data_IF_276539008734
#
_entry.id   IF_276539008734
#
_cell.length_a   1.000
_cell.length_b   1.000
_cell.length_c   1.000
_cell.angle_alpha   90.00
_cell.angle_beta   90.00
_cell.angle_gamma   90.00
#
_symmetry.space_group_name_H-M   'P 1'
#
loop_
_entity.id
_entity.type
_entity.pdbx_description
1 polymer ?
#
# COMPACT_ATOMS: atom_id res chain seq x y z
N UNK A 1 6.05 -10.77 44.56
CA UNK A 1 5.34 -11.43 43.61
C UNK A 1 5.43 -10.24 42.52
N UNK A 2 5.28 -10.50 41.44
CA UNK A 2 5.38 -9.50 40.24
C UNK A 2 3.78 -9.10 39.99
N UNK A 3 3.53 -7.54 39.96
CA UNK A 3 2.05 -7.38 39.86
C UNK A 3 1.66 -8.12 38.47
N UNK A 4 0.47 -7.86 38.44
CA UNK A 4 -0.53 -8.82 37.25
C UNK A 4 -0.20 -7.98 36.06
N UNK A 5 0.39 -6.55 35.98
CA UNK A 5 1.15 -6.14 34.54
C UNK A 5 2.13 -6.37 34.44
N UNK A 6 3.25 -6.55 35.36
CA UNK A 6 4.39 -7.04 34.78
C UNK A 6 4.86 -8.91 34.66
N UNK A 7 3.74 -9.20 35.23
CA UNK A 7 3.32 -10.88 34.86
C UNK A 7 3.47 -10.95 33.59
N UNK A 8 2.16 -9.91 33.17
CA UNK A 8 1.90 -9.84 31.35
C UNK A 8 2.85 -9.89 30.34
N UNK A 9 3.74 -8.64 31.19
CA UNK A 9 5.02 -7.74 30.05
C UNK A 9 6.35 -8.90 29.69
N UNK A 10 6.44 -9.77 30.81
CA UNK A 10 7.24 -11.07 31.18
C UNK A 10 6.63 -11.58 30.23
N UNK A 11 5.40 -12.35 30.04
CA UNK A 11 5.18 -13.19 28.97
C UNK A 11 4.37 -12.94 27.89
N UNK A 12 4.40 -11.66 27.43
CA UNK A 12 4.57 -11.45 26.57
C UNK A 12 6.11 -11.08 25.29
N UNK A 13 7.26 -10.75 26.55
CA UNK A 13 8.78 -10.89 26.46
C UNK A 13 8.94 -12.27 25.98
N UNK A 14 8.63 -13.21 26.66
CA UNK A 14 8.79 -14.89 26.28
C UNK A 14 8.27 -15.44 25.37
N UNK A 15 7.12 -14.71 24.66
CA UNK A 15 6.43 -15.12 23.60
C UNK A 15 7.09 -14.64 22.20
N UNK A 16 7.50 -13.45 22.39
CA UNK A 16 8.59 -12.63 21.56
C UNK A 16 9.63 -13.77 21.33
N UNK A 17 10.99 -14.35 22.58
CA UNK A 17 11.76 -14.88 22.31
C UNK A 17 11.23 -16.23 21.94
N UNK A 18 9.89 -17.13 22.40
CA UNK A 18 9.49 -18.11 21.45
C UNK A 18 8.88 -17.89 19.78
N UNK A 19 9.21 -17.20 19.44
CA UNK A 19 8.30 -17.00 18.18
C UNK A 19 9.48 -16.36 17.04
N UNK A 20 10.34 -15.51 17.94
CA UNK A 20 11.56 -14.99 17.10
C UNK A 20 12.80 -15.23 18.25
N UNK A 21 14.00 -16.73 17.96
CA UNK A 21 14.80 -17.32 18.30
C UNK A 21 15.95 -16.13 18.45
N UNK A 22 16.65 -15.93 19.60
CA UNK A 22 17.92 -15.05 19.17
C UNK A 22 19.11 -15.85 20.42
N UNK A 23 20.26 -15.72 19.69
CA UNK A 23 21.10 -16.00 20.59
C UNK A 23 21.90 -14.50 20.84
N UNK A 24 22.33 -14.97 22.76
CA UNK A 24 22.56 -14.02 23.80
C UNK A 24 23.93 -14.09 23.28
N UNK A 25 24.84 -13.63 23.35
CA UNK A 25 26.71 -13.31 22.70
C UNK A 25 26.48 -12.39 24.27
N UNK A 26 27.23 -12.48 25.71
CA UNK A 26 27.64 -11.98 26.27
C UNK A 26 29.52 -11.91 26.59
N UNK A 27 30.08 -10.47 26.41
CA UNK A 27 31.54 -10.04 26.35
C UNK A 27 32.06 -8.57 27.22
N UNK A 28 32.71 -8.84 27.83
CA UNK A 28 33.49 -7.07 28.21
C UNK A 28 33.60 -6.08 27.27
N UNK A 29 32.96 -5.25 27.07
CA UNK A 29 34.24 -4.15 26.77
C UNK A 29 34.54 -3.69 27.92
N UNK A 30 35.81 -2.68 27.57
CA UNK A 30 36.56 -2.65 29.19
C UNK A 30 35.64 -2.86 30.50
N UNK A 31 35.58 -2.18 31.42
CA UNK A 31 34.94 -2.30 32.44
C UNK A 31 32.85 -3.03 32.64
N UNK A 32 32.81 -2.62 31.48
CA UNK A 32 31.41 -2.98 31.31
C UNK A 32 30.93 -3.89 30.58
N UNK A 33 30.26 -4.87 31.31
CA UNK A 33 29.71 -6.13 30.62
C UNK A 33 28.27 -5.70 29.16
N UNK A 34 28.40 -6.34 28.15
CA UNK A 34 27.44 -6.18 27.31
C UNK A 34 27.00 -7.60 26.80
N UNK A 35 25.54 -7.68 26.50
CA UNK A 35 24.61 -8.46 25.87
C UNK A 35 24.18 -8.09 24.69
N UNK A 36 25.00 -8.94 23.33
CA UNK A 36 24.49 -8.63 22.44
C UNK A 36 23.32 -9.76 21.66
N UNK A 37 22.37 -9.38 21.33
CA UNK A 37 21.58 -10.37 20.85
C UNK A 37 21.33 -10.63 19.38
N UNK A 38 20.88 -11.28 18.74
CA UNK A 38 21.21 -11.65 17.52
C UNK A 38 20.25 -12.86 16.91
N UNK A 39 19.19 -12.16 15.91
CA UNK A 39 18.80 -13.37 15.56
C UNK A 39 19.54 -15.01 15.30
N UNK A 40 18.58 -15.82 15.51
CA UNK A 40 18.85 -17.37 15.62
C UNK A 40 18.77 -17.34 14.01
N UNK A 41 18.91 -17.42 12.95
CA UNK A 41 18.74 -17.40 11.48
C UNK A 41 18.27 -18.80 11.01
N UNK A 42 18.40 -20.01 11.57
CA UNK A 42 18.49 -21.41 11.37
C UNK A 42 17.46 -21.46 11.90
N UNK A 43 17.19 -21.33 13.17
CA UNK A 43 15.82 -22.02 14.39
C UNK A 43 14.60 -21.26 13.39
N UNK A 44 14.58 -19.78 13.31
CA UNK A 44 13.83 -18.90 12.99
C UNK A 44 13.33 -19.16 11.98
N UNK A 45 14.38 -19.39 10.32
CA UNK A 45 13.87 -20.05 9.27
C UNK A 45 12.96 -21.15 9.34
N UNK A 46 13.64 -22.13 10.13
CA UNK A 46 12.83 -23.07 10.51
C UNK A 46 11.24 -23.03 10.85
N UNK A 47 10.88 -22.14 11.68
CA UNK A 47 9.41 -22.08 12.64
C UNK A 47 8.72 -20.95 11.40
N UNK A 48 9.34 -20.51 10.28
CA UNK A 48 8.55 -19.76 9.38
C UNK A 48 7.84 -20.77 8.58
N UNK A 49 8.81 -21.09 7.73
CA UNK A 49 8.84 -21.93 7.26
C UNK A 49 7.58 -22.50 7.09
N UNK A 50 7.79 -23.70 8.49
CA UNK A 50 6.78 -24.59 8.85
C UNK A 50 5.55 -23.95 9.20
N UNK A 51 5.15 -22.45 9.37
CA UNK A 51 4.25 -21.67 10.15
C UNK A 51 3.85 -21.52 8.19
N UNK A 52 4.43 -21.31 7.36
CA UNK A 52 3.54 -20.81 6.44
C UNK A 52 3.18 -22.29 5.38
N UNK A 53 4.04 -22.96 5.61
CA UNK A 53 3.00 -24.50 5.10
C UNK A 53 2.01 -25.04 5.65
N UNK A 54 1.55 -24.69 6.72
CA UNK A 54 0.74 -24.83 7.77
C UNK A 54 -0.37 -23.93 7.70
N UNK A 55 -0.23 -22.54 7.36
CA UNK A 55 -1.23 -22.05 6.54
C UNK A 55 -2.56 -21.95 6.12
N UNK A 56 -3.53 -21.65 7.29
CA UNK A 56 -5.37 -22.09 5.67
C UNK A 56 -5.18 -21.54 4.56
N UNK A 57 -5.80 -22.16 3.06
CA UNK A 57 -6.08 -21.45 2.63
C UNK A 57 -6.61 -20.77 2.36
N UNK A 58 -6.49 -19.44 1.72
CA UNK A 58 -7.02 -18.20 1.56
C UNK A 58 -8.58 -18.09 1.43
N UNK A 59 -9.56 -17.96 1.74
CA UNK A 59 -10.77 -18.15 1.50
C UNK A 59 -11.40 -16.97 0.65
N UNK A 60 -12.39 -17.59 -0.08
CA UNK A 60 -12.48 -16.85 -1.04
C UNK A 60 -13.76 -15.51 -0.67
N UNK A 61 -13.26 -14.21 -0.45
CA UNK A 61 -14.08 -13.39 -0.15
C UNK A 61 -15.35 -12.88 -1.11
N UNK A 62 -16.13 -12.02 0.21
CA UNK A 62 -17.27 -11.33 -0.48
C UNK A 62 -17.09 -10.05 -1.93
N UNK A 63 -17.69 -9.74 -2.87
CA UNK A 63 -16.90 -8.38 -3.61
C UNK A 63 -17.61 -7.28 -2.51
N UNK A 64 -16.53 -6.53 -2.79
CA UNK A 64 -16.71 -5.19 -2.04
C UNK A 64 -17.55 -4.20 -3.24
N UNK A 65 -18.93 -4.06 -3.14
CA UNK A 65 -20.08 -3.40 -3.83
C UNK A 65 -20.09 -2.21 -3.38
N UNK A 66 -19.44 -1.52 -2.38
CA UNK A 66 -18.99 -0.08 -1.62
C UNK A 66 -17.94 -0.18 -0.52
N UNK A 67 -17.45 0.75 -0.44
CA UNK A 67 -16.41 1.09 -0.01
C UNK A 67 -16.29 0.75 1.34
N UNK A 68 -17.80 1.49 1.81
CA UNK A 68 -18.04 1.10 3.04
C UNK A 68 -18.36 -0.47 4.07
N UNK A 69 -18.03 -1.65 2.39
CA UNK A 69 -18.06 -2.77 3.37
C UNK A 69 -16.53 -3.37 3.24
N UNK A 70 -15.86 -2.62 3.70
CA UNK A 70 -14.75 -2.91 3.67
C UNK A 70 -14.64 -2.89 5.46
N UNK A 71 -15.50 -2.35 5.90
CA UNK A 71 -16.55 -2.27 7.65
C UNK A 71 -16.93 -3.68 7.94
N UNK A 72 -17.03 -4.41 6.92
CA UNK A 72 -17.41 -5.73 7.29
C UNK A 72 -16.75 -6.49 7.90
N UNK A 73 -15.38 -6.79 7.26
CA UNK A 73 -14.62 -7.82 8.17
C UNK A 73 -12.80 -7.01 8.28
N UNK A 74 -11.84 -7.42 9.06
CA UNK A 74 -10.26 -7.23 8.97
C UNK A 74 -10.21 -6.63 7.65
N UNK A 75 -9.48 -5.29 7.86
CA UNK A 75 -8.69 -4.76 6.70
C UNK A 75 -7.15 -4.84 7.18
N UNK A 76 -6.27 -4.73 6.53
CA UNK A 76 -4.65 -3.84 6.13
C UNK A 76 -5.02 -2.75 5.43
N UNK A 77 -4.10 -1.30 6.08
CA UNK A 77 -3.89 -0.62 5.26
C UNK A 77 -2.66 -0.60 5.08
N UNK A 78 -2.19 -0.94 3.73
CA UNK A 78 -0.81 -0.75 3.09
C UNK A 78 -0.20 1.05 2.85
N UNK A 79 0.59 1.65 3.83
CA UNK A 79 1.31 2.47 3.28
C UNK A 79 2.78 2.59 2.02
N UNK A 80 2.81 3.63 1.68
CA UNK A 80 4.57 4.33 1.41
C UNK A 80 4.40 5.27 2.75
N UNK A 81 5.62 5.09 3.27
CA UNK A 81 6.02 5.95 4.45
C UNK A 81 6.04 7.45 3.73
N UNK A 82 6.32 7.68 2.43
CA UNK A 82 6.12 8.88 2.38
C UNK A 82 4.60 9.67 1.97
N UNK A 83 3.77 8.96 1.93
CA UNK A 83 2.42 9.29 1.67
C UNK A 83 1.83 9.56 3.46
N UNK A 84 0.92 10.89 2.86
CA UNK A 84 0.17 11.56 4.04
C UNK A 84 -1.26 10.70 3.86
N UNK A 85 -1.91 10.11 2.94
CA UNK A 85 -3.74 10.20 2.73
C UNK A 85 -3.99 8.77 3.82
N UNK A 86 -2.59 7.50 3.42
CA UNK A 86 -3.03 6.38 4.61
C UNK A 86 -3.47 7.22 6.06
N UNK A 87 -2.33 7.40 6.49
CA UNK A 87 -2.32 8.17 8.13
C UNK A 87 -3.53 9.00 7.98
N UNK A 88 -4.01 9.69 6.94
CA UNK A 88 -5.30 10.68 6.97
C UNK A 88 -6.55 10.15 7.01
N UNK A 89 -6.61 8.52 6.69
CA UNK A 89 -7.60 7.55 6.64
C UNK A 89 -7.67 7.09 7.69
N UNK A 90 -6.74 6.70 8.04
CA UNK A 90 -7.03 5.98 9.97
C UNK A 90 -7.53 7.08 10.70
N UNK A 91 -6.89 8.43 10.67
CA UNK A 91 -7.05 9.43 11.95
C UNK A 91 -8.65 9.79 11.43
N UNK A 92 -8.81 10.13 10.11
CA UNK A 92 -10.33 10.44 9.73
C UNK A 92 -11.70 9.59 9.85
N UNK A 93 -11.29 8.24 10.36
CA UNK A 93 -12.02 7.11 9.82
C UNK A 93 -12.23 6.15 11.39
N UNK A 94 -11.15 6.62 12.66
CA UNK A 94 -11.18 6.15 13.46
C UNK A 94 -12.04 5.36 14.62
N UNK A 95 -13.00 6.51 14.72
CA UNK A 95 -14.64 6.74 15.52
C UNK A 95 -15.14 5.98 15.23
N UNK A 96 -15.96 5.86 13.40
CA UNK A 96 -16.47 4.92 12.81
C UNK A 96 -16.83 3.54 12.50
N UNK A 97 -14.68 3.21 12.56
CA UNK A 97 -14.52 1.70 12.89
C UNK A 97 -14.57 1.37 14.28
N UNK A 98 -14.38 2.25 15.39
CA UNK A 98 -15.04 2.01 16.52
C UNK A 98 -16.29 1.65 16.53
N UNK A 99 -16.93 2.42 15.97
CA UNK A 99 -18.90 2.01 15.78
C UNK A 99 -19.10 0.79 15.43
N UNK A 100 -18.18 0.61 14.35
CA UNK A 100 -18.36 -0.71 13.73
C UNK A 100 -17.12 -2.35 14.40
N UNK A 101 -17.22 -1.71 16.00
CA UNK A 101 -16.86 -2.57 16.43
C UNK A 101 -14.92 -3.07 15.92
N UNK A 102 -14.43 -2.26 15.58
CA UNK A 102 -13.05 -2.72 15.57
C UNK A 102 -12.10 -1.72 17.09
N UNK A 103 -11.66 -2.98 17.85
CA UNK A 103 -11.09 -2.93 19.27
C UNK A 103 -9.03 -2.27 19.06
N UNK A 104 -8.92 -2.96 18.21
CA UNK A 104 -7.65 -3.25 18.07
C UNK A 104 -7.01 -2.24 16.95
N UNK A 105 -5.97 -1.56 16.64
CA UNK A 105 -5.25 -0.91 15.34
C UNK A 105 -3.62 -1.78 15.31
N UNK A 106 -3.21 -2.70 14.98
CA UNK A 106 -1.48 -3.25 14.25
C UNK A 106 -1.03 -2.12 13.97
N UNK A 107 0.38 -2.34 14.16
CA UNK A 107 1.21 -0.97 13.23
C UNK A 107 2.17 -1.54 13.40
N UNK A 108 2.89 -1.64 11.92
CA UNK A 108 4.54 -1.79 11.78
C UNK A 108 5.38 -0.53 12.22
N UNK A 109 6.62 -0.42 12.78
CA UNK A 109 7.59 -0.24 13.26
C UNK A 109 7.44 0.71 14.46
N UNK A 110 6.17 -0.28 15.08
CA UNK A 110 6.17 -0.31 16.63
C UNK A 110 6.46 -1.66 16.81
N UNK A 111 7.39 -1.96 18.16
CA UNK A 111 8.23 -2.69 18.86
C UNK A 111 6.97 -4.02 19.68
N UNK A 112 6.38 -4.87 19.76
CA UNK A 112 5.77 -5.68 20.56
C UNK A 112 6.72 -6.41 21.74
N UNK A 113 8.12 -6.66 21.32
CA UNK A 113 8.87 -6.85 22.78
C UNK A 113 8.99 -5.92 23.53
N UNK A 114 9.58 -4.44 22.95
CA UNK A 114 9.70 -3.87 23.58
C UNK A 114 8.34 -2.15 24.01
N UNK A 115 7.71 -1.47 23.05
CA UNK A 115 7.04 -0.89 23.04
C UNK A 115 5.61 -0.60 23.73
N UNK A 116 5.23 -2.54 23.49
CA UNK A 116 3.72 -2.96 24.57
C UNK A 116 3.21 -2.00 25.35
N UNK A 117 4.03 -2.32 25.94
CA UNK A 117 4.00 -1.59 27.84
C UNK A 117 3.50 -0.10 27.84
N UNK A 118 4.62 0.55 27.10
CA UNK A 118 4.19 1.97 26.78
C UNK A 118 2.93 2.67 25.75
N UNK A 119 2.96 1.71 25.02
CA UNK A 119 1.41 1.62 24.21
C UNK A 119 0.27 1.33 25.30
N UNK A 120 0.20 0.73 25.77
CA UNK A 120 -0.97 0.41 26.66
C UNK A 120 -0.55 1.23 27.66
N UNK A 121 0.68 1.71 28.50
CA UNK A 121 0.08 2.92 29.34
C UNK A 121 -0.62 4.36 28.21
N UNK A 122 -0.09 4.28 27.00
CA UNK A 122 -0.37 5.41 26.94
C UNK A 122 -2.11 5.47 26.23
N UNK A 123 -2.64 4.16 25.86
CA UNK A 123 -4.09 4.38 25.97
C UNK A 123 -4.42 4.38 27.04
N UNK A 124 -4.41 4.07 28.38
CA UNK A 124 -4.87 4.51 29.55
C UNK A 124 -4.85 5.61 29.16
N UNK A 125 -3.61 6.57 29.78
CA UNK A 125 -3.08 8.13 30.45
C UNK A 125 -3.60 9.01 28.94
N UNK A 126 -2.87 8.74 28.13
CA UNK A 126 -2.65 9.45 27.23
C UNK A 126 -1.28 10.12 27.12
N UNK A 127 -0.63 9.80 28.02
CA UNK A 127 0.74 10.15 28.29
C UNK A 127 1.62 9.28 27.14
N UNK A 128 2.74 9.57 26.12
CA UNK A 128 3.60 9.10 25.49
C UNK A 128 4.63 9.11 25.95
N UNK A 129 5.40 8.41 26.51
CA UNK A 129 6.76 8.00 27.20
C UNK A 129 7.70 8.36 26.13
N UNK A 130 8.93 8.71 26.66
CA UNK A 130 10.12 9.19 26.25
C UNK A 130 10.77 7.90 25.09
N UNK A 131 11.25 6.95 24.91
CA UNK A 131 11.50 6.15 24.58
C UNK A 131 10.37 5.93 23.20
N UNK A 132 8.88 5.46 23.51
CA UNK A 132 8.01 5.95 22.62
C UNK A 132 7.56 6.82 21.08
N UNK A 133 7.67 8.51 21.88
CA UNK A 133 8.30 9.40 21.20
C UNK A 133 9.19 9.50 20.53
N UNK A 134 10.14 9.21 20.86
CA UNK A 134 11.89 9.00 20.09
C UNK A 134 11.58 7.79 19.14
N UNK A 135 10.52 6.36 19.37
CA UNK A 135 10.57 5.77 18.13
C UNK A 135 9.66 6.71 16.82
N UNK A 136 8.45 7.18 17.58
CA UNK A 136 7.56 8.01 16.65
C UNK A 136 8.23 8.65 15.76
N UNK A 137 9.27 9.63 16.67
CA UNK A 137 10.19 10.49 15.10
C UNK A 137 10.85 9.93 14.94
N UNK A 138 11.55 9.00 15.01
CA UNK A 138 11.81 8.29 13.96
C UNK A 138 11.30 7.71 12.62
N UNK A 139 10.03 6.96 13.04
CA UNK A 139 9.04 6.98 12.04
C UNK A 139 9.01 7.79 10.98
N UNK A 140 8.92 9.07 11.85
CA UNK A 140 8.19 10.32 11.02
C UNK A 140 9.22 11.03 9.56
N UNK A 141 10.17 10.88 10.84
CA UNK A 141 11.41 11.36 9.69
C UNK A 141 12.51 10.57 8.81
N UNK A 142 11.98 9.44 8.61
CA UNK A 142 12.17 8.70 7.51
C UNK A 142 10.87 8.76 6.16
N UNK A 143 9.74 9.06 6.56
CA UNK A 143 8.83 9.55 5.87
C UNK A 143 8.74 10.87 5.00
N UNK A 144 9.56 12.11 6.15
CA UNK A 144 9.83 13.28 5.18
C UNK A 144 11.13 13.34 4.67
N UNK A 145 12.13 12.60 5.06
CA UNK A 145 13.08 12.59 4.25
C UNK A 145 13.11 12.33 2.89
N UNK A 146 12.27 11.39 2.65
CA UNK A 146 11.84 10.82 1.31
C UNK A 146 10.87 11.32 0.41
N UNK A 147 9.79 12.36 1.24
CA UNK A 147 8.58 13.24 0.58
C UNK A 147 9.41 15.03 0.59
N UNK A 148 10.22 14.92 0.83
CA UNK A 148 10.40 16.61 0.99
C UNK A 148 11.76 16.89 0.76
N UNK A 149 12.76 15.95 0.67
CA UNK A 149 14.49 16.00 0.62
C UNK A 149 15.26 16.03 2.28
N UNK A 150 16.47 15.41 2.08
CA UNK A 150 17.34 15.66 3.42
C UNK A 150 17.24 16.68 4.31
N UNK A 151 17.20 17.82 3.71
CA UNK A 151 17.02 19.57 4.15
C UNK A 151 15.41 20.09 4.61
N UNK A 152 14.72 19.29 4.57
CA UNK A 152 13.28 19.63 4.58
C UNK A 152 13.38 19.98 6.26
N UNK A 153 13.73 21.52 6.58
CA UNK A 153 13.31 21.39 7.79
C UNK A 153 11.83 21.71 8.08
N UNK A 154 10.77 22.15 6.99
CA UNK A 154 10.18 22.41 6.66
C UNK A 154 8.55 21.50 6.44
N UNK A 155 8.12 20.30 7.55
CA UNK A 155 6.98 19.50 7.48
C UNK A 155 5.60 20.79 7.29
N UNK A 156 5.26 20.62 5.78
CA UNK A 156 3.95 21.19 5.83
C UNK A 156 3.17 21.12 7.16
N UNK A 157 1.99 21.90 7.20
CA UNK A 157 1.17 21.73 8.16
C UNK A 157 0.50 20.48 8.06
N UNK A 158 -0.12 19.48 6.88
CA UNK A 158 -0.78 18.43 6.22
C UNK A 158 -0.19 17.70 6.70
N UNK A 159 1.68 17.60 6.95
CA UNK A 159 2.01 16.16 7.33
C UNK A 159 1.93 16.28 8.61
N UNK A 160 1.98 17.08 9.78
CA UNK A 160 1.96 18.27 11.22
C UNK A 160 0.91 16.90 11.52
N UNK A 161 -0.66 17.01 10.64
CA UNK A 161 -1.56 16.74 11.24
C UNK A 161 -1.40 15.06 10.82
N UNK A 162 -0.90 14.55 10.07
CA UNK A 162 -1.28 13.65 9.42
C UNK A 162 0.30 12.44 9.90
N UNK A 163 0.22 12.74 11.05
CA UNK A 163 1.86 11.81 11.13
C UNK A 163 1.35 10.62 11.87
N UNK A 164 2.54 9.62 12.59
CA UNK A 164 2.16 8.65 13.47
C UNK A 164 1.74 8.86 14.68
N UNK A 165 2.55 10.28 14.90
CA UNK A 165 1.93 10.54 16.67
C UNK A 165 0.40 10.98 16.40
N UNK A 166 -0.43 12.04 15.54
CA UNK A 166 -1.76 11.98 14.97
C UNK A 166 -2.40 10.59 14.90
N UNK A 167 -1.91 9.66 14.40
CA UNK A 167 -2.66 8.20 14.36
C UNK A 167 -3.01 7.71 15.88
N UNK A 168 -1.75 7.83 16.92
CA UNK A 168 -1.90 7.29 17.75
C UNK A 168 -2.98 8.00 18.73
N UNK A 169 -2.89 9.41 18.60
CA UNK A 169 -4.07 10.19 19.32
C UNK A 169 -5.49 9.50 18.95
N UNK A 170 -5.44 9.66 17.28
CA UNK A 170 -7.33 9.45 16.97
C UNK A 170 -7.46 7.69 17.31
N UNK A 171 -6.51 6.91 17.64
CA UNK A 171 -6.70 5.64 17.91
C UNK A 171 -7.01 5.79 19.37
N UNK A 172 -6.64 6.17 20.50
CA UNK A 172 -6.80 6.31 21.79
C UNK A 172 -7.98 7.38 21.92
N UNK A 173 -8.44 8.46 21.37
CA UNK A 173 -9.42 9.21 21.13
C UNK A 173 -11.25 8.52 20.70
N UNK A 174 -10.85 7.86 19.78
CA UNK A 174 -11.64 6.20 19.48
C UNK A 174 -11.95 5.50 20.48
N UNK A 175 -10.73 4.96 21.35
CA UNK A 175 -11.07 3.97 21.82
C UNK A 175 -10.47 2.77 21.39
N UNK A 176 -9.70 2.75 20.74
CA UNK A 176 -8.91 1.52 19.69
C UNK A 176 -7.73 1.49 20.06
N UNK A 177 -7.33 0.35 20.79
CA UNK A 177 -5.73 0.06 21.21
C UNK A 177 -5.24 -0.15 20.23
N UNK A 178 -3.75 0.23 20.39
CA UNK A 178 -2.50 0.27 19.34
C UNK A 178 -1.61 -0.84 19.66
N UNK A 179 -1.64 -2.03 19.01
CA UNK A 179 -0.72 -3.25 19.54
C UNK A 179 0.66 -3.08 17.90
N UNK A 180 2.09 -3.37 18.71
CA UNK A 180 3.10 -3.35 17.73
C UNK A 180 3.06 -4.50 16.95
N UNK A 181 3.64 -5.04 15.89
CA UNK A 181 3.78 -6.05 15.30
C UNK A 181 5.11 -6.33 14.44
N UNK A 182 6.45 -5.44 15.13
CA UNK A 182 7.97 -5.86 15.19
C UNK A 182 8.25 -5.99 15.98
N UNK A 183 9.40 -6.63 16.14
CA UNK A 183 10.03 -7.25 17.33
C UNK A 183 11.70 -6.92 16.97
N UNK A 184 11.93 -6.40 17.87
CA UNK A 184 13.71 -5.64 17.74
C UNK A 184 14.50 -6.62 17.07
N UNK A 185 14.60 -7.84 17.35
CA UNK A 185 15.61 -8.28 16.68
C UNK A 185 15.42 -8.92 15.21
N UNK A 186 13.96 -8.92 14.92
CA UNK A 186 13.92 -8.84 13.37
C UNK A 186 14.25 -7.90 12.47
N UNK A 187 14.10 -6.33 13.11
CA UNK A 187 14.10 -5.50 12.60
C UNK A 187 15.23 -4.82 12.39
N UNK A 188 16.42 -5.16 13.20
CA UNK A 188 17.71 -4.85 13.42
C UNK A 188 18.54 -6.02 11.96
N UNK A 189 17.85 -7.11 11.70
CA UNK A 189 17.88 -8.14 10.69
C UNK A 189 18.07 -7.27 9.35
N UNK A 190 17.47 -6.27 9.25
CA UNK A 190 17.25 -5.37 8.22
C UNK A 190 18.72 -4.84 7.19
N UNK A 191 18.97 -5.43 5.98
CA UNK A 191 19.96 -4.67 5.47
C UNK A 191 19.92 -3.79 4.25
N UNK A 192 19.94 -2.42 5.18
CA UNK A 192 20.47 -1.12 4.49
C UNK A 192 21.44 -1.11 4.06
N UNK A 193 21.30 -0.27 2.96
CA UNK A 193 22.46 0.23 2.49
C UNK A 193 22.46 1.50 2.54
N UNK A 194 23.43 2.28 1.84
CA UNK A 194 24.30 3.71 2.70
C UNK A 194 23.12 4.50 2.32
N UNK A 195 22.34 4.40 1.28
CA UNK A 195 20.91 5.45 0.67
C UNK A 195 19.43 5.23 1.25
N UNK A 196 19.42 4.51 2.44
CA UNK A 196 18.29 3.69 3.14
C UNK A 196 18.10 2.80 2.12
N UNK A 197 18.30 2.15 1.47
CA UNK A 197 17.97 1.45 0.66
C UNK A 197 17.65 -0.13 0.73
N UNK A 198 16.92 -0.71 1.06
CA UNK A 198 16.79 -1.87 1.17
C UNK A 198 17.35 -3.43 0.82
N UNK A 199 18.18 -4.02 0.86
CA UNK A 199 19.45 -4.82 0.03
C UNK A 199 18.51 -5.88 -0.76
N UNK A 200 17.98 -6.51 0.37
CA UNK A 200 16.79 -7.67 0.10
C UNK A 200 15.69 -7.68 0.68
N UNK A 201 14.60 -8.70 0.26
CA UNK A 201 13.24 -8.98 0.41
C UNK A 201 13.68 -9.80 1.57
N UNK A 202 14.17 -10.88 2.35
CA UNK A 202 14.42 -11.44 3.60
C UNK A 202 13.55 -11.03 4.56
N UNK A 203 13.78 -9.58 5.11
CA UNK A 203 12.95 -9.21 6.38
C UNK A 203 11.34 -8.91 5.11
N UNK A 204 10.73 -9.31 4.53
CA UNK A 204 9.49 -9.21 4.50
C UNK A 204 8.63 -10.74 4.80
N UNK A 205 9.41 -12.04 4.46
CA UNK A 205 8.79 -12.91 5.23
C UNK A 205 9.34 -13.51 6.72
N UNK A 206 10.43 -12.61 7.33
CA UNK A 206 10.72 -12.24 8.62
C UNK A 206 9.68 -11.53 9.63
N UNK A 207 9.11 -10.43 9.29
CA UNK A 207 8.17 -9.54 9.51
C UNK A 207 6.72 -10.52 9.27
N UNK A 208 6.33 -10.52 8.35
CA UNK A 208 5.17 -11.27 7.76
C UNK A 208 4.87 -12.65 8.62
N UNK A 209 5.93 -13.01 9.36
CA UNK A 209 5.23 -14.68 9.96
C UNK A 209 5.67 -14.04 11.49
N UNK A 210 6.46 -12.94 11.57
CA UNK A 210 6.29 -12.29 13.14
C UNK A 210 4.93 -11.44 13.45
N UNK A 211 4.79 -10.77 12.56
CA UNK A 211 3.34 -10.01 12.62
C UNK A 211 1.88 -10.81 12.49
N UNK A 212 2.15 -12.16 11.93
CA UNK A 212 1.03 -12.83 12.34
C UNK A 212 0.82 -13.76 13.10
N UNK A 213 1.79 -14.24 13.71
CA UNK A 213 1.66 -14.89 15.31
C UNK A 213 1.42 -13.41 16.18
N UNK A 214 1.82 -12.33 16.58
CA UNK A 214 1.56 -11.81 17.17
C UNK A 214 -0.01 -10.93 17.45
N UNK A 215 -0.68 -10.77 15.92
CA UNK A 215 -1.83 -10.58 15.83
C UNK A 215 -2.91 -11.83 15.64
N UNK A 216 -2.15 -12.44 15.93
CA UNK A 216 -3.46 -14.20 16.14
C UNK A 216 -2.78 -14.19 17.87
N UNK A 217 -2.49 -13.76 18.27
CA UNK A 217 -2.13 -13.74 20.02
C UNK A 217 -3.40 -12.84 20.59
N UNK A 218 -3.14 -11.67 19.88
CA UNK A 218 -4.48 -10.41 20.59
C UNK A 218 -5.46 -10.62 19.85
N UNK A 219 -5.66 -11.02 18.47
CA UNK A 219 -7.25 -11.66 18.19
C UNK A 219 -7.57 -12.43 19.13
N UNK A 220 -6.87 -13.33 19.37
CA UNK A 220 -7.76 -15.03 20.38
C UNK A 220 -8.00 -13.81 21.68
N UNK A 221 -7.50 -12.59 21.89
CA UNK A 221 -7.80 -12.14 23.03
C UNK A 221 -9.30 -11.38 22.92
N UNK A 222 -9.76 -10.59 21.56
CA UNK A 222 -10.88 -9.84 20.95
C UNK A 222 -12.02 -10.37 21.82
N UNK A 223 -12.99 -9.96 22.52
CA UNK A 223 -14.74 -10.59 22.40
C UNK A 223 -14.97 -10.59 20.72
N UNK A 224 -16.43 -12.13 21.00
CA UNK A 224 -16.64 -12.22 19.94
C UNK A 224 -17.43 -11.15 18.94
N UNK A 225 -17.35 -11.64 17.81
CA UNK A 225 -17.58 -10.08 16.31
C UNK A 225 -16.78 -8.63 16.97
N UNK A 226 -15.73 -8.62 17.84
CA UNK A 226 -14.91 -7.45 17.49
C UNK A 226 -14.05 -7.82 16.32
N UNK A 227 -13.53 -6.79 15.87
CA UNK A 227 -12.59 -6.61 14.95
C UNK A 227 -11.31 -5.66 14.94
N UNK A 228 -10.26 -6.00 14.16
CA UNK A 228 -9.13 -5.37 14.27
C UNK A 228 -8.82 -4.73 12.83
N UNK A 229 -8.10 -3.37 12.90
CA UNK A 229 -7.17 -3.11 11.68
C UNK A 229 -5.92 -3.07 11.64
N UNK A 230 -5.23 -2.93 10.85
CA UNK A 230 -3.50 -3.20 10.62
C UNK A 230 -2.74 -1.75 9.65
N UNK A 231 -1.63 -1.58 9.91
CA UNK A 231 -1.33 -0.08 9.15
C UNK A 231 0.17 -0.75 9.11
N UNK A 232 0.38 -1.14 7.86
CA UNK A 232 1.85 -1.53 7.40
C UNK A 232 2.28 -1.02 5.68
N UNK A 233 3.70 -1.00 5.92
CA UNK A 233 4.18 -1.01 4.42
C UNK A 233 3.72 -1.87 3.24
N UNK A 234 3.73 -1.08 2.23
CA UNK A 234 2.80 -2.01 1.19
C UNK A 234 3.28 -3.74 1.30
N UNK A 235 4.28 -4.28 0.91
CA UNK A 235 5.16 -5.41 0.59
C UNK A 235 4.63 -6.54 1.89
N UNK A 236 3.97 -5.86 2.79
CA UNK A 236 3.16 -6.62 3.91
C UNK A 236 2.18 -6.87 3.65
N UNK A 237 1.24 -6.23 2.99
CA UNK A 237 -0.07 -6.24 2.83
C UNK A 237 -0.65 -7.53 2.05
N UNK A 238 0.06 -7.72 0.96
CA UNK A 238 -0.24 -8.82 0.09
C UNK A 238 0.79 -9.44 -0.44
N UNK A 239 0.30 -10.71 -1.27
CA UNK A 239 1.48 -11.45 -1.71
C UNK A 239 2.75 -10.93 -2.34
N UNK A 240 4.02 -11.23 -1.81
CA UNK A 240 5.32 -10.19 -2.81
C UNK A 240 6.18 -11.45 -2.64
N UNK A 241 7.40 -11.68 -3.96
CA UNK A 241 8.17 -12.54 -4.35
C UNK A 241 7.84 -13.99 -3.96
N UNK A 242 6.49 -14.35 -4.21
CA UNK A 242 6.78 -16.11 -3.31
C UNK A 242 6.47 -15.77 -1.53
N UNK A 243 6.42 -15.11 -1.40
CA UNK A 243 5.86 -14.65 0.50
C UNK A 243 4.85 -14.55 0.83
N UNK A 244 4.21 -15.18 1.38
CA UNK A 244 2.60 -15.09 2.23
C UNK A 244 2.35 -13.91 2.88
N UNK A 245 1.58 -13.19 2.34
CA UNK A 245 1.57 -11.67 3.13
C UNK A 245 0.20 -11.97 4.77
N UNK A 246 0.67 -11.01 5.73
CA UNK A 246 0.00 -10.82 6.72
C UNK A 246 -1.55 -10.88 6.26
N UNK A 247 -2.34 -9.95 5.03
CA UNK A 247 -3.44 -10.16 5.24
C UNK A 247 -3.99 -11.67 4.50
N UNK A 248 -3.07 -12.33 4.04
CA UNK A 248 -3.59 -13.67 3.30
C UNK A 248 -3.47 -14.89 4.86
N UNK A 249 -2.26 -14.64 5.54
CA UNK A 249 -2.08 -15.45 6.56
C UNK A 249 -3.27 -15.20 8.07
N UNK A 250 -4.03 -14.03 7.73
CA UNK A 250 -5.14 -13.81 8.63
C UNK A 250 -6.33 -13.74 8.33
N UNK A 251 -7.01 -14.21 6.79
CA UNK A 251 -7.98 -14.02 6.09
C UNK A 251 -8.28 -12.67 6.25
N UNK A 252 -7.04 -11.45 6.17
CA UNK A 252 -7.81 -10.15 6.23
C UNK A 252 -8.00 -9.26 5.08
N UNK A 253 -8.71 -7.89 4.71
CA UNK A 253 -8.63 -7.28 3.29
C UNK A 253 -7.98 -6.86 3.16
N UNK A 254 -6.85 -6.69 1.80
CA UNK A 254 -5.94 -5.69 1.72
C UNK A 254 -6.37 -4.50 1.04
N UNK A 255 -5.90 -3.04 1.52
CA UNK A 255 -6.11 -2.15 1.54
C UNK A 255 -4.92 -1.23 0.88
N UNK A 256 -5.21 -0.24 -0.49
CA UNK A 256 -3.94 0.45 -0.53
C UNK A 256 -4.50 1.87 -0.98
N UNK A 257 -3.56 2.89 -0.05
CA UNK A 257 -3.93 4.39 -0.40
C UNK A 257 -2.61 4.76 -0.98
N UNK A 258 -2.72 5.83 -1.79
CA UNK A 258 -2.01 6.68 -1.93
C UNK A 258 -2.06 7.79 -2.22
N UNK A 259 -1.07 8.70 -2.22
CA UNK A 259 -1.06 9.95 -2.46
C UNK A 259 -0.86 10.00 -3.98
N UNK A 260 -1.49 10.80 -5.08
CA UNK A 260 -1.68 11.40 -6.34
C UNK A 260 -0.49 11.86 -6.94
N UNK A 261 0.99 11.48 -7.36
CA UNK A 261 1.31 12.18 -7.99
C UNK A 261 1.76 13.59 -7.60
N UNK A 262 0.79 14.23 -8.51
CA UNK A 262 1.09 14.99 -9.07
C UNK A 262 0.22 16.19 -7.69
N UNK A 263 -0.23 15.85 -6.51
CA UNK A 263 -0.94 16.22 -5.49
C UNK A 263 -0.12 18.20 -4.83
N UNK A 264 1.26 17.47 -5.04
CA UNK A 264 2.33 19.07 -4.67
C UNK A 264 2.21 19.70 -6.21
N UNK A 265 1.79 19.66 -6.87
CA UNK A 265 2.04 20.54 -7.96
C UNK A 265 0.49 21.17 -8.51
N UNK A 266 -0.07 20.73 -8.22
CA UNK A 266 -2.05 20.77 -8.54
C UNK A 266 -2.44 21.90 -7.64
N UNK A 267 -3.13 22.95 -8.35
CA UNK A 267 -3.67 24.38 -7.96
C UNK A 267 -4.80 24.06 -6.74
N UNK A 268 -5.54 22.78 -7.38
CA UNK A 268 -6.88 22.35 -6.59
C UNK A 268 -6.64 20.76 -6.21
N UNK A 269 -6.78 20.33 -4.80
CA UNK A 269 -7.09 19.17 -4.55
C UNK A 269 -8.11 18.33 -5.59
N UNK A 270 -7.30 17.13 -6.01
CA UNK A 270 -8.19 15.66 -6.71
C UNK A 270 -9.00 15.40 -6.07
N UNK A 271 -10.19 14.81 -5.94
CA UNK A 271 -11.14 14.44 -5.60
C UNK A 271 -11.14 12.19 -4.95
N UNK A 272 -9.65 12.81 -6.10
CA UNK A 272 -8.97 10.95 -5.58
C UNK A 272 -9.82 9.87 -6.66
N UNK A 273 -9.38 8.76 -6.83
CA UNK A 273 -9.49 7.38 -7.54
C UNK A 273 -9.96 6.89 -6.67
N UNK A 274 -11.20 5.93 -7.01
CA UNK A 274 -11.61 4.57 -5.84
C UNK A 274 -11.30 3.40 -6.83
N UNK A 275 -10.56 2.21 -6.16
CA UNK A 275 -10.84 0.75 -7.39
C UNK A 275 -11.22 -0.12 -6.24
N UNK A 276 -12.17 -1.02 -6.64
CA UNK A 276 -12.81 -1.79 -5.70
C UNK A 276 -12.98 -3.46 -6.22
N UNK A 277 -12.50 -4.28 -5.63
CA UNK A 277 -11.62 -5.84 -6.16
C UNK A 277 -11.04 -5.68 -7.07
N UNK A 278 -10.21 -5.25 -6.99
CA UNK A 278 -9.05 -4.10 -8.10
C UNK A 278 -7.68 -5.87 -7.83
N UNK A 279 -7.31 -6.42 -9.20
CA UNK A 279 -6.74 -7.34 -8.91
C UNK A 279 -5.26 -6.61 -8.91
N UNK A 280 -4.84 -5.80 -9.22
CA UNK A 280 -3.74 -5.12 -9.17
C UNK A 280 -3.42 -3.56 -9.30
N UNK A 281 -2.22 -2.98 -8.62
CA UNK A 281 -2.06 -1.77 -7.88
C UNK A 281 -1.54 -1.63 -9.50
N UNK A 282 -1.48 -0.56 -10.16
CA UNK A 282 -0.26 -0.22 -11.27
C UNK A 282 0.35 1.46 -11.21
N UNK A 283 1.89 0.81 -11.53
CA UNK A 283 2.64 2.04 -11.51
C UNK A 283 3.97 1.85 -12.59
N UNK A 284 3.61 3.23 -13.29
CA UNK A 284 3.97 2.91 -14.68
C UNK A 284 3.82 2.01 -15.33
N UNK A 285 2.65 1.29 -15.78
CA UNK A 285 2.01 0.24 -16.12
C UNK A 285 2.21 -0.90 -15.98
N UNK A 286 2.78 -1.14 -14.59
CA UNK A 286 3.42 -2.67 -14.22
C UNK A 286 2.43 -3.33 -12.76
N UNK A 287 1.92 -4.09 -12.71
CA UNK A 287 1.72 -4.91 -11.56
C UNK A 287 2.40 -4.25 -10.11
N UNK A 288 2.41 -3.48 -9.35
CA UNK A 288 2.90 -3.46 -8.12
C UNK A 288 2.50 -4.58 -7.49
N UNK A 289 1.24 -4.45 -6.77
CA UNK A 289 0.49 -4.86 -5.62
C UNK A 289 -1.04 -5.56 -5.88
N UNK A 290 -1.70 -6.81 -5.77
CA UNK A 290 -3.02 -6.54 -5.62
C UNK A 290 -3.55 -6.50 -4.54
N UNK A 291 -5.14 -5.84 -4.64
CA UNK A 291 -5.90 -4.94 -3.09
C UNK A 291 -7.17 -5.40 -3.46
N UNK A 292 -8.04 -5.98 -2.44
CA UNK A 292 -8.99 -5.95 -2.27
C UNK A 292 -9.68 -4.60 -2.53
N UNK A 293 -8.85 -3.20 -2.18
CA UNK A 293 -9.75 -1.93 -2.30
C UNK A 293 -8.30 -1.00 -2.80
N UNK A 294 -8.49 -0.24 -3.33
CA UNK A 294 -7.17 0.49 -3.74
C UNK A 294 -7.72 2.41 -4.37
N UNK A 295 -7.28 3.09 -2.83
CA UNK A 295 -7.72 4.43 -3.32
C UNK A 295 -6.45 5.33 -3.41
N UNK A 296 -6.69 6.33 -4.28
CA UNK A 296 -5.61 7.35 -4.43
C UNK A 296 -6.44 8.53 -3.75
N UNK A 297 -6.07 9.32 -3.41
CA UNK A 297 -6.54 10.41 -2.74
C UNK A 297 -5.57 11.58 -2.09
N UNK A 298 -6.41 12.90 -2.87
CA UNK A 298 -5.11 14.11 -2.56
C UNK A 298 -5.23 14.38 -0.78
N UNK A 299 -4.03 14.41 -0.03
CA UNK A 299 -3.28 14.34 1.14
C UNK A 299 -4.71 15.83 1.19
N UNK A 300 -4.82 16.97 0.64
CA UNK A 300 -5.45 17.89 0.88
C UNK A 300 -7.54 17.83 1.20
N UNK A 301 -7.66 16.67 0.43
CA UNK A 301 -9.46 16.30 0.43
C UNK A 301 -9.34 15.35 1.78
N UNK A 302 -10.45 15.01 2.01
CA UNK A 302 -10.93 14.41 2.93
C UNK A 302 -11.30 13.31 3.07
N UNK A 303 -10.87 12.39 3.50
CA UNK A 303 -11.20 10.90 3.72
C UNK A 303 -12.06 9.75 4.40
N UNK A 304 -12.97 10.54 5.20
CA UNK A 304 -13.89 10.06 5.52
C UNK A 304 -14.82 9.83 4.70
N UNK A 305 -15.09 10.50 3.25
CA UNK A 305 -15.98 10.03 1.99
C UNK A 305 -15.60 8.91 2.06
N UNK A 306 -14.68 8.44 1.71
CA UNK A 306 -14.06 7.12 0.91
C UNK A 306 -14.92 6.10 1.94
N UNK A 307 -15.50 5.90 3.09
CA UNK A 307 -16.27 5.05 3.51
C UNK A 307 -17.67 5.46 3.60
N UNK A 308 -17.95 6.68 3.10
CA UNK A 308 -19.33 6.77 3.00
C UNK A 308 -20.13 6.90 1.22
N UNK A 309 -19.53 6.97 0.52
CA UNK A 309 -20.24 6.28 -0.73
C UNK A 309 -20.61 5.16 -0.70
N UNK A 310 -22.02 5.48 -1.06
CA UNK A 310 -23.10 4.64 -1.66
C UNK A 310 -22.75 4.25 -3.51
N UNK A 311 -22.91 2.95 -3.75
CA UNK A 311 -22.53 2.26 -4.76
C UNK A 311 -23.28 3.25 -6.26
N UNK A 312 -24.09 3.68 -6.11
CA UNK A 312 -24.89 4.90 -7.38
C UNK A 312 -23.96 5.99 -7.74
N UNK A 313 -22.90 6.24 -6.50
CA UNK A 313 -22.46 7.30 -7.08
C UNK A 313 -20.96 7.23 -6.88
N UNK A 314 -20.42 6.08 -7.41
CA UNK A 314 -18.82 6.07 -7.68
C UNK A 314 -18.61 7.01 -8.74
N UNK A 315 -18.71 8.65 -8.63
CA UNK A 315 -18.29 9.48 -9.49
C UNK A 315 -17.04 9.18 -10.30
N UNK A 316 -17.36 8.74 -11.33
CA UNK A 316 -16.63 8.88 -12.56
C UNK A 316 -16.53 10.50 -12.44
N UNK A 317 -14.50 10.95 -12.08
CA UNK A 317 -14.45 12.06 -12.25
C UNK A 317 -14.36 13.02 -13.51
N UNK A 318 -15.04 13.11 -14.27
CA UNK A 318 -15.36 13.16 -15.62
C UNK A 318 -16.61 14.28 -15.75
N UNK A 319 -17.44 15.17 -14.59
CA UNK A 319 -18.08 15.81 -14.38
C UNK A 319 -17.53 17.52 -14.19
N UNK A 320 -16.34 17.75 -14.23
CA UNK A 320 -15.72 18.60 -14.17
C UNK A 320 -14.95 19.01 -16.02
N UNK A 321 -14.75 17.89 -16.44
CA UNK A 321 -14.36 18.26 -17.89
C UNK A 321 -15.56 17.51 -18.74
N UNK A 322 -16.99 17.11 -18.42
CA UNK A 322 -17.99 17.01 -19.23
C UNK A 322 -18.87 18.39 -19.94
N UNK A 323 -18.58 19.27 -19.26
CA UNK A 323 -19.41 20.54 -19.19
C UNK A 323 -18.16 21.44 -20.47
N UNK A 324 -17.03 21.23 -20.70
CA UNK A 324 -16.11 21.60 -22.05
C UNK A 324 -16.18 20.61 -23.17
N UNK A 325 -16.56 19.70 -22.87
CA UNK A 325 -16.68 18.39 -24.58
C UNK A 325 -17.76 18.08 -25.03
N UNK A 326 -19.49 18.75 -24.60
CA UNK A 326 -20.58 18.16 -25.24
C UNK A 326 -20.72 19.57 -26.28
N UNK A 327 -19.87 18.91 -27.58
CA UNK A 327 -20.65 18.81 -28.30
C UNK A 327 -20.47 17.47 -29.42
N UNK A 328 -21.10 16.73 -30.08
CA UNK A 328 -21.02 15.81 -30.91
C UNK A 328 -21.52 14.03 -30.22
N UNK A 329 -22.44 14.15 -30.05
CA UNK A 329 -23.45 12.33 -30.62
C UNK A 329 -22.99 10.77 -29.59
N UNK A 330 -23.83 10.32 -29.43
CA UNK A 330 -24.10 9.05 -29.00
C UNK A 330 -23.57 8.75 -27.97
N UNK A 331 -24.39 7.85 -26.60
CA UNK A 331 -23.99 7.00 -25.69
C UNK A 331 -22.99 5.62 -25.99
N UNK A 332 -23.31 5.09 -26.69
CA UNK A 332 -23.06 3.91 -27.00
C UNK A 332 -21.61 3.05 -27.35
N UNK A 333 -20.67 4.39 -28.11
CA UNK A 333 -19.78 4.10 -28.97
C UNK A 333 -18.45 4.99 -29.10
N UNK A 334 -18.40 4.98 -27.55
CA UNK A 334 -17.28 6.17 -26.88
C UNK A 334 -16.31 5.56 -26.40
N UNK A 335 -15.72 4.68 -25.85
CA UNK A 335 -14.71 4.38 -24.95
C UNK A 335 -14.04 3.25 -26.32
N UNK A 336 -14.70 1.99 -26.37
CA UNK A 336 -14.38 1.44 -27.59
C UNK A 336 -13.95 1.95 -28.96
N UNK A 337 -14.01 3.22 -29.67
CA UNK A 337 -13.71 4.34 -30.06
C UNK A 337 -12.39 4.66 -29.73
N UNK A 338 -12.09 4.92 -28.45
CA UNK A 338 -11.32 5.56 -28.17
C UNK A 338 -9.87 4.58 -27.65
N UNK A 339 -10.52 3.55 -27.93
CA UNK A 339 -9.46 2.31 -27.50
C UNK A 339 -8.91 1.96 -28.48
N UNK A 340 -9.82 2.08 -30.06
CA UNK A 340 -8.61 1.25 -31.01
C UNK A 340 -7.66 3.03 -31.60
N UNK A 341 -8.40 4.06 -31.03
CA UNK A 341 -7.06 5.45 -31.33
C UNK A 341 -6.35 4.91 -30.31
N UNK A 342 -6.01 4.42 -29.05
CA UNK A 342 -4.81 4.54 -28.35
C UNK A 342 -4.05 3.38 -28.72
N UNK A 343 -5.00 1.87 -29.16
CA UNK A 343 -3.92 0.99 -30.05
C UNK A 343 -2.92 1.88 -31.18
N UNK A 344 -3.96 3.01 -31.86
CA UNK A 344 -3.19 3.04 -33.27
C UNK A 344 -1.66 4.34 -32.73
N UNK A 345 -2.02 5.11 -31.75
CA UNK A 345 -0.95 5.46 -31.06
C UNK A 345 0.42 4.88 -30.33
N UNK A 346 -0.40 3.84 -29.91
CA UNK A 346 1.18 2.93 -28.88
C UNK A 346 1.78 2.27 -30.09
N UNK A 347 1.04 1.49 -30.81
CA UNK A 347 1.52 1.15 -32.29
C UNK A 347 2.74 1.75 -32.97
N UNK A 348 2.86 3.16 -32.73
CA UNK A 348 3.63 3.69 -33.66
C UNK A 348 4.32 4.73 -32.95
N UNK A 349 4.90 4.32 -31.57
CA UNK A 349 5.53 4.70 -30.72
C UNK A 349 7.15 3.90 -30.68
N UNK A 350 8.24 3.97 -30.87
CA UNK A 350 9.16 3.45 -30.45
C UNK A 350 8.92 2.63 -29.04
N UNK A 351 10.29 1.69 -29.37
CA UNK A 351 10.43 0.51 -28.03
C UNK A 351 11.01 2.00 -26.72
N UNK A 352 11.91 2.99 -27.00
CA UNK A 352 12.41 3.87 -26.21
C UNK A 352 11.30 4.91 -25.80
N UNK A 353 10.48 4.75 -26.47
CA UNK A 353 9.31 5.96 -25.67
C UNK A 353 8.41 5.05 -24.87
N UNK A 354 7.99 3.95 -25.74
CA UNK A 354 7.18 3.12 -24.45
C UNK A 354 8.24 2.67 -22.99
N UNK A 355 8.99 2.70 -23.14
CA UNK A 355 10.10 2.02 -21.82
C UNK A 355 10.12 3.35 -21.08
N UNK A 356 9.94 4.68 -21.90
CA UNK A 356 9.89 5.77 -21.05
C UNK A 356 8.46 6.52 -19.92
N UNK A 357 7.43 5.88 -21.01
CA UNK A 357 5.86 6.39 -20.68
C UNK A 357 5.81 5.01 -19.12
N UNK A 358 5.72 3.83 -19.26
CA UNK A 358 6.23 2.85 -18.51
C UNK A 358 7.36 2.93 -17.73
N UNK A 359 8.03 3.15 -17.30
CA UNK A 359 9.07 3.41 -16.53
C UNK A 359 10.26 2.27 -16.50
N UNK A 360 10.18 1.56 -17.73
CA UNK A 360 11.48 0.70 -17.63
C UNK A 360 13.08 1.58 -17.43
N UNK A 361 13.77 0.27 -16.93
CA UNK A 361 14.94 0.72 -16.71
C UNK A 361 15.91 0.31 -18.61
N UNK A 362 17.00 1.33 -18.25
CA UNK A 362 18.10 1.28 -19.56
C UNK A 362 18.24 -0.13 -19.71
N UNK A 363 17.75 -0.54 -20.60
CA UNK A 363 18.36 -2.34 -21.47
C UNK A 363 17.73 -2.82 -20.95
N UNK A 364 15.96 -2.69 -20.16
CA UNK A 364 15.26 -3.75 -19.89
C UNK A 364 14.52 -4.09 -21.41
N UNK A 365 14.28 -3.29 -22.16
CA UNK A 365 13.51 -3.02 -23.17
C UNK A 365 14.70 -2.51 -24.24
N UNK A 366 14.68 -3.37 -25.13
CA UNK A 366 15.52 -3.08 -26.29
C UNK A 366 14.55 -3.27 -27.78
N UNK A 367 15.47 -2.83 -29.18
CA UNK A 367 14.28 -2.76 -30.14
C UNK A 367 13.87 -4.28 -30.67
N UNK A 368 13.76 -5.50 -30.12
CA UNK A 368 13.61 -6.21 -30.21
C UNK A 368 11.76 -7.00 -29.53
N UNK A 369 11.84 -5.79 -28.89
CA UNK A 369 10.06 -6.24 -28.31
C UNK A 369 9.30 -4.72 -29.24
N UNK A 370 8.00 -5.28 -28.70
CA UNK A 370 6.84 -4.44 -29.82
C UNK A 370 5.30 -4.24 -29.25
N UNK A 371 4.70 -3.41 -29.27
CA UNK A 371 3.91 -3.51 -28.81
C UNK A 371 2.39 -4.43 -29.40
N UNK A 372 1.70 -5.53 -28.54
CA UNK A 372 0.86 -6.37 -28.92
C UNK A 372 -0.38 -5.57 -28.73
N UNK A 373 -0.93 -5.24 -30.18
CA UNK A 373 -2.03 -4.55 -30.44
C UNK A 373 -3.54 -4.68 -30.21
N UNK A 374 -3.41 -4.94 -28.77
CA UNK A 374 -4.84 -5.41 -27.94
C UNK A 374 -4.85 -4.22 -26.79
N UNK A 375 -5.76 -4.00 -25.96
CA UNK A 375 -6.02 -3.33 -24.55
C UNK A 375 -7.26 -4.30 -24.38
N UNK A 376 -7.24 -5.17 -22.95
CA UNK A 376 -8.14 -5.84 -22.50
C UNK A 376 -8.34 -5.07 -21.48
N UNK A 377 -10.00 -5.58 -20.52
CA UNK A 377 -10.04 -5.02 -19.74
C UNK A 377 -9.61 -5.92 -18.44
N UNK A 378 -9.22 -5.04 -17.26
CA UNK A 378 -8.54 -6.63 -15.95
C UNK A 378 -9.12 -7.14 -15.66
N UNK A 379 -10.36 -6.38 -15.08
CA UNK A 379 -11.60 -7.15 -14.66
C UNK A 379 -12.99 -8.10 -16.01
N UNK A 380 -12.38 -9.02 -16.02
CA UNK A 380 -13.72 -9.46 -17.07
C UNK A 380 -14.87 -9.86 -16.77
N UNK A 381 -15.15 -9.82 -15.58
CA UNK A 381 -16.52 -10.03 -14.70
C UNK A 381 -17.64 -8.18 -15.15
N UNK A 382 -16.61 -7.21 -15.65
CA UNK A 382 -17.25 -6.50 -15.84
C UNK A 382 -16.93 -6.11 -17.42
N UNK A 383 -18.33 -4.99 -17.45
CA UNK A 383 -18.23 -4.67 -19.45
C UNK A 383 -17.30 -3.90 -19.14
N UNK A 384 -16.33 -3.72 -20.79
CA UNK A 384 -15.20 -2.72 -20.69
C UNK A 384 -15.57 -0.96 -20.59
N UNK A 385 -16.62 -0.70 -20.54
CA UNK A 385 -17.12 0.51 -20.32
C UNK A 385 -16.53 1.04 -18.89
N UNK A 386 -16.90 -0.30 -17.84
CA UNK A 386 -16.72 -0.04 -16.51
C UNK A 386 -15.68 -0.44 -16.07
N UNK A 387 -14.54 -0.91 -17.07
CA UNK A 387 -13.84 -0.59 -16.22
C UNK A 387 -12.91 0.90 -16.46
N UNK A 388 -12.08 0.82 -15.33
CA UNK A 388 -11.01 2.15 -14.98
C UNK A 388 -9.64 1.35 -15.56
N UNK A 389 -8.92 0.31 -15.74
CA UNK A 389 -7.52 -0.26 -15.65
C UNK A 389 -7.88 -1.24 -16.78
N UNK A 390 -6.71 -0.62 -17.93
CA UNK A 390 -7.11 -1.68 -18.82
C UNK A 390 -5.28 -2.54 -19.02
N UNK A 391 -5.08 -4.24 -19.30
CA UNK A 391 -3.74 -4.32 -19.92
C UNK A 391 -3.50 -4.52 -21.42
N UNK A 392 -2.19 -4.42 -21.15
CA UNK A 392 -1.34 -4.42 -23.19
C UNK A 392 -0.56 -5.23 -22.38
N UNK A 393 0.05 -5.84 -23.65
CA UNK A 393 1.21 -6.71 -23.94
C UNK A 393 2.32 -6.22 -24.54
N UNK A 394 3.58 -6.27 -24.56
CA UNK A 394 4.96 -6.36 -25.37
C UNK A 394 5.59 -7.30 -25.25
N UNK A 395 5.76 -7.83 -26.20
CA UNK A 395 6.68 -9.07 -26.86
C UNK A 395 7.28 -8.75 -27.25
N UNK A 396 8.59 -9.98 -27.08
CA UNK A 396 10.09 -10.26 -28.08
C UNK A 396 9.79 -10.91 -29.58
N UNK A 397 10.27 -10.53 -30.29
CA UNK A 397 10.38 -11.17 -31.49
C UNK A 397 10.70 -13.11 -30.78
N UNK A 398 11.80 -12.77 -30.01
CA UNK A 398 12.56 -14.22 -29.77
C UNK A 398 11.65 -14.72 -28.49
N UNK A 399 11.41 -15.94 -29.13
CA UNK A 399 10.40 -16.80 -28.26
C UNK A 399 11.13 -17.36 -27.00
N UNK A 400 12.34 -16.86 -26.28
CA UNK A 400 12.90 -17.02 -24.77
C UNK A 400 12.86 -15.87 -24.02
N UNK A 401 12.59 -15.06 -24.93
CA UNK A 401 12.38 -13.62 -24.03
C UNK A 401 10.80 -13.39 -23.17
N UNK A 402 10.38 -13.36 -22.04
CA UNK A 402 9.02 -13.41 -21.64
C UNK A 402 8.56 -12.30 -21.98
N UNK A 403 7.09 -12.24 -21.99
CA UNK A 403 6.33 -10.87 -22.55
C UNK A 403 5.97 -9.88 -21.33
N UNK A 404 6.18 -8.41 -21.41
CA UNK A 404 5.54 -7.91 -20.35
C UNK A 404 4.34 -7.39 -20.60
N UNK A 405 3.90 -7.91 -19.74
CA UNK A 405 2.26 -7.46 -19.53
C UNK A 405 2.35 -5.74 -18.97
N UNK A 406 1.81 -4.72 -19.73
CA UNK A 406 1.43 -3.32 -18.53
C UNK A 406 0.14 -2.94 -18.97
N UNK A 407 -0.37 -1.91 -17.75
CA UNK A 407 -1.14 -1.97 -17.74
C UNK A 407 -1.56 -0.29 -17.93
N UNK A 408 -2.67 0.68 -18.22
CA UNK A 408 -3.07 1.72 -18.30
C UNK A 408 -4.47 2.28 -17.54
N UNK A 409 -4.25 3.41 -17.20
CA UNK A 409 -5.96 3.34 -16.60
C UNK A 409 -6.59 4.13 -17.56
N UNK A 410 -7.99 4.11 -17.01
CA UNK A 410 -9.42 4.75 -18.41
C UNK A 410 -8.47 6.40 -18.88
N UNK A 411 -8.19 7.02 -17.96
CA UNK A 411 -7.73 8.11 -18.47
C UNK A 411 -6.32 8.12 -19.22
N UNK A 412 -5.38 7.36 -18.79
CA UNK A 412 -4.68 7.37 -19.65
C UNK A 412 -4.73 6.64 -21.28
N UNK A 413 -5.94 5.98 -21.35
CA UNK A 413 -6.19 5.47 -22.68
C UNK A 413 -6.96 6.42 -23.42
N UNK A 414 -8.21 7.44 -22.51
CA UNK A 414 -8.76 8.27 -23.14
C UNK A 414 -6.99 9.69 -23.44
N UNK A 415 -6.33 9.55 -22.78
CA UNK A 415 -5.24 10.58 -23.28
C UNK A 415 -4.04 10.02 -24.19
N UNK A 416 -3.84 8.65 -24.56
CA UNK A 416 -3.41 8.39 -25.70
C UNK A 416 -4.44 8.26 -26.84
N UNK A 417 -5.67 8.10 -26.47
CA UNK A 417 -6.69 8.46 -27.39
C UNK A 417 -6.75 9.95 -28.37
N UNK A 418 -6.27 10.66 -27.26
CA UNK A 418 -6.68 12.54 -27.47
C UNK A 418 -4.73 12.59 -28.38
N UNK A 419 -3.68 12.44 -27.89
CA UNK A 419 -2.79 11.70 -28.56
C UNK A 419 -2.76 11.76 -30.46
N UNK A 420 -3.38 10.69 -30.88
CA UNK A 420 -3.76 10.24 -31.83
C UNK A 420 -4.47 10.71 -32.46
N UNK A 421 -5.52 11.48 -32.09
CA UNK A 421 -6.17 12.88 -32.57
C UNK A 421 -5.43 13.67 -33.21
N UNK A 422 -4.45 14.54 -31.91
CA UNK A 422 -3.16 15.88 -32.71
C UNK A 422 -2.52 15.18 -33.74
N UNK A 423 -2.26 13.93 -33.76
CA UNK A 423 -1.21 13.64 -34.91
C UNK A 423 -2.15 13.13 -35.94
N UNK A 424 -3.53 12.46 -36.12
CA UNK A 424 -4.26 12.67 -37.51
C UNK A 424 -4.40 13.93 -37.72
N UNK A 425 -5.12 15.06 -36.90
CA UNK A 425 -5.34 16.52 -37.41
C UNK A 425 -4.12 17.38 -37.97
N UNK A 426 -2.96 17.41 -37.55
CA UNK A 426 -1.82 17.37 -38.44
C UNK A 426 -1.19 16.81 -39.68
N UNK A 427 -1.39 15.88 -39.88
CA UNK A 427 -1.26 14.97 -40.69
C UNK A 427 -2.55 15.07 -41.83
N UNK A 428 -3.39 15.97 -41.49
CA UNK A 428 -4.86 16.22 -42.68
C UNK A 428 -4.50 17.96 -42.68
N UNK A 429 -4.02 18.61 -41.61
CA UNK A 429 -3.60 20.09 -42.13
C UNK A 429 -1.94 20.13 -43.29
N UNK A 430 -1.80 19.47 -42.77
CA UNK A 430 0.03 18.95 -44.04
C UNK A 430 -0.64 18.85 -45.42
N UNK A 431 -1.79 17.78 -45.47
CA UNK A 431 -1.99 16.93 -46.65
C UNK A 431 -2.80 18.37 -47.61
N UNK A 432 -3.40 19.09 -46.46
CA UNK A 432 -4.36 20.20 -47.41
C UNK A 432 -3.37 21.58 -47.79
N UNK A 433 -1.90 21.89 -46.74
CA UNK A 433 -1.23 22.58 -47.30
C UNK A 433 -0.02 22.00 -48.64
N UNK A 434 -0.49 20.76 -48.98
CA UNK A 434 0.52 20.58 -50.02
C UNK A 434 -0.10 20.07 -51.33
N UNK A 435 -1.45 20.62 -51.25
CA UNK A 435 -2.61 20.52 -52.46
C UNK A 435 -2.42 22.38 -52.59
#
# INVERSE_FOLDING_TARGET
MLSEKEAADELRKQFCEDIVPVTKVSYKLGSKARTEIELNIEEFSKKREKFFAEAPPVTSKESLEKTSDLLKEPFIVGESHTHISPKKFLIENMKKMKENGYEILFMEHLFYDTHQKDLDHFFETGEISNELMTQLKEMNRHGLTHSFGPNSETTSDLWKKNDYIAVLQAAREAGIRIVGIDVSPVYKSQKIGMNSEQMDSTRIGYMNYTAANIMQREIHSLPPGKKWCAFMGNAHVNSFENTPSVSELLNARSVYIFDPPQWKTSQKPNEGSIELDSEYIIMNGRRIFKGDAIFELDPRSNASSLLEKPSENTCSITSSYKEKLEHIQSPESKLTAKKELAIKYLRNLEVAQIGEIFGFDDGELDDTYHFVKRITPTNSNKPFEENNTFALVIESYYSDREPYTLYISKNQLLEFAAEQNKIDLKQEDENQLNI
#
